data_IF_077327913273
#
_entry.id   IF_077327913273
#
_cell.length_a   1.000
_cell.length_b   1.000
_cell.length_c   1.000
_cell.angle_alpha   90.00
_cell.angle_beta   90.00
_cell.angle_gamma   90.00
#
_symmetry.space_group_name_H-M   'P 1'
#
loop_
_entity.id
_entity.type
_entity.pdbx_description
1 polymer ?
#
# COMPACT_ATOMS: atom_id res chain seq x y z
N UNK A 1 15.46 -18.17 2.84
CA UNK A 1 14.67 -17.98 1.61
C UNK A 1 13.07 -18.09 2.86
N UNK A 2 13.16 -18.82 3.58
CA UNK A 2 11.88 -18.91 4.70
C UNK A 2 12.03 -18.68 6.07
N UNK A 3 13.51 -17.60 5.69
CA UNK A 3 13.13 -17.38 7.08
C UNK A 3 12.67 -15.47 7.08
N UNK A 4 12.72 -14.82 5.92
CA UNK A 4 12.37 -13.55 5.79
C UNK A 4 10.57 -13.26 5.46
N UNK A 5 10.45 -14.63 4.65
CA UNK A 5 8.74 -14.90 4.86
C UNK A 5 8.25 -14.93 6.04
N UNK A 6 8.90 -15.86 6.85
CA UNK A 6 8.14 -16.20 8.46
C UNK A 6 8.47 -14.82 9.54
N UNK A 7 9.38 -14.01 9.16
CA UNK A 7 9.60 -13.39 9.55
C UNK A 7 9.05 -11.76 9.34
N UNK A 8 7.99 -11.26 7.97
CA UNK A 8 7.06 -10.99 8.05
C UNK A 8 6.11 -11.52 8.60
N UNK A 9 5.51 -12.50 8.31
CA UNK A 9 4.42 -13.21 9.02
C UNK A 9 4.19 -12.77 10.80
N UNK A 10 5.58 -13.11 11.17
CA UNK A 10 5.80 -13.17 12.67
C UNK A 10 5.81 -11.91 13.30
N UNK A 11 6.53 -10.65 12.35
CA UNK A 11 5.84 -8.72 12.73
C UNK A 11 4.72 -8.59 12.69
N UNK A 12 4.31 -9.43 11.42
CA UNK A 12 2.95 -8.95 11.76
C UNK A 12 1.78 -8.99 12.52
N UNK A 13 2.01 -10.88 13.47
CA UNK A 13 1.42 -10.78 14.34
C UNK A 13 1.75 -10.29 15.95
N UNK A 14 3.11 -9.84 15.87
CA UNK A 14 3.64 -8.62 16.75
C UNK A 14 2.86 -7.25 16.78
N UNK A 15 3.03 -6.96 15.65
CA UNK A 15 1.89 -5.39 15.17
C UNK A 15 0.57 -5.78 15.12
N UNK A 16 -0.36 -7.04 15.16
CA UNK A 16 -1.26 -7.10 15.73
C UNK A 16 -1.46 -7.21 17.56
N UNK A 17 -0.66 -7.64 18.07
CA UNK A 17 -0.44 -7.29 19.50
C UNK A 17 -0.51 -6.22 19.83
N UNK A 18 0.19 -5.18 19.26
CA UNK A 18 0.41 -3.63 19.91
C UNK A 18 0.67 -2.87 18.90
N UNK A 19 -0.02 -1.72 19.18
CA UNK A 19 -0.36 -0.64 18.38
C UNK A 19 0.74 0.45 18.02
N UNK A 20 1.50 -0.15 19.00
CA UNK A 20 2.90 1.02 19.66
C UNK A 20 3.85 0.39 18.09
N UNK A 21 3.89 -1.12 17.76
CA UNK A 21 4.45 -1.29 16.96
C UNK A 21 4.07 -1.49 15.47
N UNK A 22 3.10 -1.24 15.03
CA UNK A 22 2.28 -1.55 13.76
C UNK A 22 2.65 -0.21 13.10
N UNK A 23 3.14 0.66 13.62
CA UNK A 23 4.15 1.85 12.71
C UNK A 23 5.36 1.31 11.83
N UNK A 24 5.88 0.95 12.81
CA UNK A 24 7.21 0.36 12.77
C UNK A 24 7.49 -0.90 12.30
N UNK A 25 6.36 -1.97 12.31
CA UNK A 25 6.53 -2.66 11.16
C UNK A 25 5.38 -2.85 9.74
N UNK A 26 4.73 -1.70 9.88
CA UNK A 26 4.15 -1.65 8.11
C UNK A 26 5.22 -1.02 7.47
N UNK A 27 5.98 0.21 8.06
CA UNK A 27 7.02 0.54 8.02
C UNK A 27 8.35 -0.41 6.70
N UNK A 28 8.75 -1.24 7.76
CA UNK A 28 9.48 -2.65 7.40
C UNK A 28 8.72 -3.44 6.70
N UNK A 29 7.35 -3.85 6.24
CA UNK A 29 6.96 -4.73 5.57
C UNK A 29 6.86 -3.86 3.70
N UNK A 30 6.73 -2.38 4.34
CA UNK A 30 6.89 -1.19 2.78
C UNK A 30 7.88 -1.49 2.48
N UNK A 31 9.04 -1.63 2.99
CA UNK A 31 10.58 -2.02 2.86
C UNK A 31 10.70 -2.91 1.71
N UNK A 32 10.04 -3.85 2.41
CA UNK A 32 10.10 -5.51 1.60
C UNK A 32 9.39 -5.38 0.36
N UNK A 33 8.16 -4.95 0.30
CA UNK A 33 7.73 -4.26 -1.16
C UNK A 33 8.49 -4.19 -2.15
N UNK A 34 9.65 -3.12 -1.63
CA UNK A 34 10.76 -2.86 -2.64
C UNK A 34 11.68 -3.85 -2.84
N UNK A 35 11.79 -4.84 -2.54
CA UNK A 35 12.51 -6.06 -2.47
C UNK A 35 12.57 -6.64 -4.10
N UNK A 36 13.32 -7.40 -4.64
CA UNK A 36 13.28 -7.87 -5.73
C UNK A 36 13.02 -9.18 -5.75
N UNK A 37 12.84 -9.40 -4.68
CA UNK A 37 12.17 -11.32 -4.39
C UNK A 37 10.58 -11.19 -4.67
N UNK A 38 10.18 -11.61 -5.67
CA UNK A 38 8.85 -11.94 -5.78
C UNK A 38 8.17 -12.68 -4.68
N UNK A 39 8.72 -13.57 -4.05
CA UNK A 39 8.01 -14.13 -2.71
C UNK A 39 8.28 -13.43 -1.26
N UNK A 40 9.26 -12.59 -1.24
CA UNK A 40 8.95 -11.85 -0.37
C UNK A 40 8.20 -10.80 -0.18
N UNK A 41 8.01 -10.03 -1.57
CA UNK A 41 6.83 -9.11 -1.56
C UNK A 41 5.18 -9.50 -1.34
N UNK A 42 5.25 -10.49 -1.85
CA UNK A 42 3.94 -11.11 -1.65
C UNK A 42 3.47 -11.71 -0.06
N UNK A 43 4.87 -12.24 0.69
CA UNK A 43 4.46 -12.10 1.97
C UNK A 43 4.85 -11.10 2.64
N UNK A 44 5.02 -9.59 2.15
CA UNK A 44 4.94 -8.46 2.67
C UNK A 44 3.24 -7.80 2.36
N UNK A 45 3.19 -8.25 1.41
CA UNK A 45 1.42 -7.77 0.92
C UNK A 45 0.22 -8.73 2.05
N UNK A 46 0.66 -9.36 1.91
CA UNK A 46 -0.20 -10.35 2.69
C UNK A 46 -0.44 -9.92 4.06
N UNK A 47 1.03 -9.96 4.26
CA UNK A 47 1.11 -9.36 6.02
C UNK A 47 0.40 -8.23 6.07
N UNK A 48 1.00 -7.17 5.45
CA UNK A 48 -0.06 -5.89 5.01
C UNK A 48 -1.46 -5.72 4.95
N UNK A 49 -1.99 -6.86 4.40
CA UNK A 49 -3.26 -6.97 4.28
C UNK A 49 -4.09 -7.43 5.33
N UNK A 50 -3.43 -8.23 6.30
CA UNK A 50 -4.14 -9.04 7.27
C UNK A 50 -3.90 -8.01 8.44
N UNK A 51 -2.75 -7.12 9.00
CA UNK A 51 -3.13 -5.98 8.98
C UNK A 51 -3.96 -5.05 8.84
N UNK A 52 -4.50 -4.82 8.30
CA UNK A 52 -5.41 -4.12 7.70
C UNK A 52 -6.94 -4.63 7.41
N UNK A 53 -6.82 -5.72 7.61
CA UNK A 53 -8.63 -6.41 7.68
C UNK A 53 -8.72 -6.35 9.31
N UNK A 54 -8.05 -6.84 10.28
CA UNK A 54 -8.45 -7.07 11.67
C UNK A 54 -8.64 -5.56 12.35
N UNK A 55 -9.37 -4.71 11.48
CA UNK A 55 -9.84 -3.24 11.68
C UNK A 55 -11.17 -3.16 11.89
N UNK A 56 -11.73 -4.24 11.08
CA UNK A 56 -13.00 -4.45 11.12
C UNK A 56 -13.98 -4.26 12.04
N UNK A 57 -13.69 -5.04 12.85
CA UNK A 57 -14.67 -5.17 13.86
C UNK A 57 -14.48 -3.61 15.04
N UNK A 58 -15.16 -2.58 14.22
CA UNK A 58 -16.48 -1.69 14.75
C UNK A 58 -15.09 -0.70 15.85
N UNK A 59 -15.29 0.14 15.26
CA UNK A 59 -14.98 1.82 15.69
C UNK A 59 -13.35 2.12 15.60
N UNK A 60 -12.20 1.14 14.67
CA UNK A 60 -10.96 1.85 14.29
C UNK A 60 -10.28 1.98 12.94
N UNK A 61 -11.80 2.26 12.66
CA UNK A 61 -11.17 3.06 11.08
C UNK A 61 -10.74 4.04 10.84
N UNK A 62 -9.76 4.96 12.31
CA UNK A 62 -9.47 6.12 12.38
C UNK A 62 -7.95 5.82 12.48
N UNK A 63 -7.50 4.19 12.82
CA UNK A 63 -6.28 3.88 13.03
C UNK A 63 -5.20 3.40 12.35
N UNK A 64 -5.89 2.73 11.27
CA UNK A 64 -5.12 2.07 9.95
C UNK A 64 -4.84 3.30 9.03
N UNK A 65 -5.35 4.67 9.25
CA UNK A 65 -5.18 6.12 8.85
C UNK A 65 -3.49 6.50 9.21
N UNK A 66 -3.26 5.92 9.86
CA UNK A 66 -1.61 6.04 11.21
C UNK A 66 -0.23 6.02 10.35
N UNK A 67 -0.71 4.50 9.20
CA UNK A 67 0.65 4.37 8.56
C UNK A 67 1.00 4.21 6.90
N UNK A 68 -0.25 5.49 6.73
CA UNK A 68 -0.07 5.60 5.18
C UNK A 68 0.94 6.79 5.42
N UNK A 69 1.96 7.36 4.51
CA UNK A 69 2.66 7.85 4.48
C UNK A 69 1.94 9.79 4.55
N UNK A 70 2.66 10.36 5.02
CA UNK A 70 1.49 11.59 5.69
C UNK A 70 0.94 12.67 4.49
N UNK A 71 1.59 12.52 3.48
CA UNK A 71 1.40 13.37 1.96
C UNK A 71 0.81 12.37 0.43
N UNK A 72 1.16 11.03 1.29
CA UNK A 72 0.73 10.62 -0.04
C UNK A 72 2.35 9.92 -1.17
N UNK A 73 2.78 10.95 -1.21
CA UNK A 73 4.07 10.97 -2.00
C UNK A 73 4.86 9.66 -2.21
N UNK A 74 5.16 9.04 -0.97
CA UNK A 74 6.05 8.06 -1.53
C UNK A 74 5.27 6.72 -1.58
N UNK A 75 3.96 6.57 -1.91
CA UNK A 75 3.13 5.67 -2.45
C UNK A 75 2.98 5.79 -3.72
N UNK A 76 3.24 6.87 -4.38
CA UNK A 76 3.18 7.42 -5.70
C UNK A 76 4.38 7.02 -6.34
N UNK A 77 5.40 7.19 -5.43
CA UNK A 77 7.15 6.31 -5.72
C UNK A 77 6.60 4.98 -5.60
N UNK A 78 6.18 4.43 -4.76
CA UNK A 78 6.27 2.65 -4.87
C UNK A 78 5.27 2.59 -6.24
N UNK A 79 4.41 3.17 -6.42
CA UNK A 79 3.70 2.47 -7.91
C UNK A 79 4.62 3.05 -8.83
N UNK A 80 5.29 3.78 -9.00
CA UNK A 80 5.95 4.25 -9.96
C UNK A 80 7.18 3.32 -9.91
N UNK A 81 7.79 2.75 -9.25
CA UNK A 81 8.39 1.81 -9.29
C UNK A 81 8.30 0.44 -9.47
N UNK A 82 7.28 0.53 -8.69
CA UNK A 82 6.53 -1.26 -9.05
C UNK A 82 6.03 -1.41 -10.32
N UNK A 83 5.74 -0.09 -11.17
CA UNK A 83 5.31 -0.03 -12.79
C UNK A 83 6.71 -0.49 -13.53
N UNK A 84 7.90 0.14 -13.45
CA UNK A 84 9.07 -0.10 -13.69
C UNK A 84 9.61 -1.34 -13.79
N UNK A 85 9.34 -1.88 -12.89
CA UNK A 85 10.13 -3.27 -12.22
C UNK A 85 9.09 -4.32 -12.17
N UNK A 86 7.50 -4.30 -12.75
CA UNK A 86 6.70 -4.97 -12.76
C UNK A 86 6.50 -5.57 -11.41
N UNK A 87 6.61 -4.90 -10.17
CA UNK A 87 6.03 -5.64 -8.88
C UNK A 87 4.98 -4.95 -8.50
N UNK A 88 3.70 -6.33 -9.15
CA UNK A 88 2.52 -5.76 -8.81
C UNK A 88 1.83 -5.93 -7.44
N UNK A 89 2.42 -6.80 -6.21
CA UNK A 89 2.19 -6.55 -5.30
C UNK A 89 2.52 -5.07 -4.34
N UNK A 90 3.83 -4.58 -4.79
CA UNK A 90 4.08 -3.00 -4.46
C UNK A 90 2.92 -1.99 -5.25
N UNK A 91 2.50 -2.41 -6.64
CA UNK A 91 1.52 -1.08 -7.01
C UNK A 91 0.02 -1.69 -6.51
N UNK A 92 -0.48 -2.94 -6.41
CA UNK A 92 -1.81 -2.89 -5.18
C UNK A 92 -1.70 -2.67 -4.14
N UNK A 93 -0.66 -2.53 -3.07
CA UNK A 93 -0.40 -2.18 -1.87
C UNK A 93 -0.80 -0.61 -2.31
N UNK A 94 0.12 -0.48 -2.88
CA UNK A 94 -0.24 1.80 -3.24
C UNK A 94 -1.29 2.33 -3.41
N UNK A 95 -1.87 1.46 -4.64
CA UNK A 95 -3.49 2.08 -4.91
C UNK A 95 -4.04 1.81 -3.39
N UNK A 96 -4.11 0.61 -2.52
CA UNK A 96 -5.17 0.51 -1.90
C UNK A 96 -4.80 1.59 -0.82
N UNK A 97 -3.32 1.95 -0.15
CA UNK A 97 -3.16 2.63 0.11
C UNK A 97 -3.38 4.34 -0.30
N UNK A 98 -3.19 4.67 -1.24
CA UNK A 98 -4.00 5.72 -1.84
C UNK A 98 -5.54 5.82 -1.62
N UNK A 99 -6.23 4.93 -2.08
CA UNK A 99 -7.70 4.73 -1.44
C UNK A 99 -7.63 6.04 0.12
N UNK A 100 -7.01 5.67 0.74
CA UNK A 100 -7.42 5.87 1.72
C UNK A 100 -6.83 7.57 2.51
N UNK A 101 -6.03 8.25 1.47
CA UNK A 101 -6.18 9.70 1.35
C UNK A 101 -7.41 10.57 1.52
N UNK A 102 -7.69 11.32 2.04
CA UNK A 102 -9.02 11.95 1.95
C UNK A 102 -8.45 13.40 2.45
N UNK A 103 -7.01 13.54 2.63
CA UNK A 103 -7.01 14.78 2.75
C UNK A 103 -6.27 15.93 1.75
N UNK A 104 -6.93 17.00 1.38
CA UNK A 104 -6.85 17.70 0.48
C UNK A 104 -5.33 18.32 -0.22
N UNK A 105 -4.32 18.81 0.85
CA UNK A 105 -2.87 18.85 0.65
C UNK A 105 -2.40 17.55 0.05
N UNK A 106 -2.52 16.79 1.15
CA UNK A 106 -2.32 15.23 0.24
C UNK A 106 -2.65 14.84 -0.80
N UNK A 107 -3.30 15.36 -1.34
CA UNK A 107 -4.17 14.99 -2.38
C UNK A 107 -3.99 15.81 -3.58
N UNK A 108 -3.42 17.12 -3.40
CA UNK A 108 -2.51 17.98 -3.91
C UNK A 108 -1.14 17.56 -4.39
N UNK A 109 -0.38 16.89 -3.29
CA UNK A 109 1.01 16.38 -3.52
C UNK A 109 1.13 15.56 -4.04
N UNK A 110 0.25 14.30 -4.12
CA UNK A 110 0.16 13.16 -5.03
C UNK A 110 -0.09 13.40 -6.32
N UNK A 111 -1.10 14.46 -6.95
CA UNK A 111 -1.55 14.96 -8.03
C UNK A 111 -0.47 15.73 -8.71
N UNK A 112 0.52 16.44 -7.74
CA UNK A 112 1.94 17.08 -8.50
C UNK A 112 2.77 16.03 -8.56
N UNK A 113 2.99 15.03 -7.82
CA UNK A 113 3.89 13.61 -7.79
C UNK A 113 3.44 12.94 -9.06
N UNK A 114 2.91 13.63 -9.91
CA UNK A 114 2.27 12.87 -10.91
C UNK A 114 1.54 11.03 -11.04
N UNK A 115 0.67 11.29 -9.93
CA UNK A 115 0.40 9.75 -9.89
C UNK A 115 -0.84 9.56 -10.20
N UNK A 116 -1.47 10.19 -11.61
CA UNK A 116 -2.22 10.44 -12.21
C UNK A 116 -2.04 9.82 -13.10
N UNK A 117 -0.95 9.56 -13.99
CA UNK A 117 -0.46 9.38 -15.20
C UNK A 117 0.08 7.50 -14.64
N UNK A 118 0.82 7.51 -13.82
CA UNK A 118 1.10 6.20 -13.12
C UNK A 118 -0.28 5.35 -12.66
N UNK A 119 -1.39 5.96 -12.29
CA UNK A 119 -2.65 5.43 -11.96
C UNK A 119 -3.20 4.43 -13.35
N UNK A 120 -3.11 5.60 -14.48
CA UNK A 120 -3.66 5.15 -15.89
C UNK A 120 -3.05 3.94 -16.36
N UNK A 121 -1.31 4.12 -16.55
CA UNK A 121 -0.43 3.10 -16.66
C UNK A 121 -0.38 1.73 -16.29
N UNK A 122 -0.57 1.76 -14.80
CA UNK A 122 -1.37 0.62 -13.83
C UNK A 122 -2.90 0.01 -14.60
N UNK A 123 -3.20 0.72 -14.85
CA UNK A 123 -4.76 0.01 -15.04
C UNK A 123 -4.54 -0.60 -16.77
N UNK A 124 -3.63 0.33 -17.65
CA UNK A 124 -3.46 -0.33 -19.09
C UNK A 124 -2.18 -1.48 -18.79
N UNK A 125 -1.68 -1.63 -17.95
CA UNK A 125 -1.22 -2.76 -18.24
C UNK A 125 -1.45 -3.79 -17.84
N UNK A 126 -2.62 -3.96 -17.34
CA UNK A 126 -3.66 -5.49 -17.16
C UNK A 126 -2.97 -6.41 -16.24
N UNK A 127 -1.95 -5.63 -15.66
CA UNK A 127 -1.26 -7.01 -14.57
C UNK A 127 -2.01 -6.70 -12.80
N UNK A 128 -2.84 -6.13 -13.49
CA UNK A 128 -3.16 -5.84 -11.43
C UNK A 128 -4.81 -6.69 -11.27
N UNK A 129 -4.90 -7.17 -10.28
CA UNK A 129 -6.24 -7.91 -9.88
C UNK A 129 -7.44 -6.44 -9.94
N UNK A 130 -8.91 -7.59 -10.02
CA UNK A 130 -10.11 -6.78 -10.14
C UNK A 130 -10.45 -5.64 -9.14
N UNK A 131 -9.52 -6.36 -8.14
CA UNK A 131 -10.09 -5.17 -6.49
C UNK A 131 -8.73 -3.99 -6.89
N UNK A 132 -7.65 -4.16 -7.28
CA UNK A 132 -7.00 -2.99 -7.21
C UNK A 132 -7.14 -2.23 -8.92
N UNK A 133 -7.74 -2.72 -9.68
CA UNK A 133 -8.25 -1.79 -10.33
C UNK A 133 -9.06 -1.06 -10.13
N UNK A 134 -10.40 -1.73 -9.50
CA UNK A 134 -11.21 -0.55 -8.51
C UNK A 134 -10.89 0.86 -7.71
N UNK A 135 -9.46 0.07 -6.82
CA UNK A 135 -8.84 0.94 -6.00
C UNK A 135 -8.27 1.90 -6.62
N UNK A 136 -8.00 1.57 -8.25
CA UNK A 136 -7.13 2.45 -9.01
C UNK A 136 -7.74 4.02 -9.66
N UNK A 137 -9.24 3.03 -10.13
CA UNK A 137 -10.72 3.68 -10.20
C UNK A 137 -11.26 4.91 -9.11
N UNK A 138 -11.04 4.63 -8.19
CA UNK A 138 -11.35 4.96 -6.73
C UNK A 138 -10.87 6.36 -6.76
N UNK A 139 -9.42 6.21 -6.69
CA UNK A 139 -8.65 7.17 -6.46
C UNK A 139 -8.13 8.40 -7.54
N UNK A 140 -8.61 8.35 -8.86
CA UNK A 140 -8.67 8.91 -10.19
C UNK A 140 -10.48 9.25 -9.68
N UNK A 141 -11.57 8.97 -9.78
CA UNK A 141 -12.61 9.65 -9.38
C UNK A 141 -12.41 10.61 -7.72
N UNK A 142 -11.31 10.19 -7.13
CA UNK A 142 -11.30 11.19 -5.68
C UNK A 142 -10.20 12.27 -5.91
N UNK A 143 -9.71 12.42 -7.29
CA UNK A 143 -8.90 13.08 -7.82
C UNK A 143 -8.90 14.19 -8.57
N UNK A 144 -10.08 13.62 -9.28
CA UNK A 144 -11.07 14.85 -10.06
C UNK A 144 -11.67 15.41 -9.39
N UNK A 145 -11.69 17.12 -10.13
CA UNK A 145 -12.51 17.97 -9.46
C UNK A 145 -14.15 17.90 -9.90
#
# INVERSE_FOLDING_TARGET
ERAMGMAASGLALIALKSEKDRATVTNELVKLLSSTKEAVRQRAAEALTDMAGEGDTGVSAKHSRQTVPTNGVPLVNLLSDGLKDGRVEAQEYALRSLVSITDTAAREAIVEAGCIQHLIDSLAGGKLSSTAEEHAAAVISGLAP
#
